data_IF_589320240223
#
_entry.id   IF_589320240223
#
_cell.length_a   1.000
_cell.length_b   1.000
_cell.length_c   1.000
_cell.angle_alpha   90.00
_cell.angle_beta   90.00
_cell.angle_gamma   90.00
#
_symmetry.space_group_name_H-M   'P 1'
#
loop_
_entity.id
_entity.type
_entity.pdbx_description
1 polymer ?
#
# COMPACT_ATOMS: atom_id res chain seq x y z
N UNK A 1 -4.75 -2.03 19.22
CA UNK A 1 -5.54 -0.91 17.84
C UNK A 1 -4.30 -1.67 16.74
N UNK A 2 -5.33 -1.23 15.80
CA UNK A 2 -4.66 -1.92 14.12
C UNK A 2 -5.24 -0.07 13.35
N UNK A 3 -3.73 0.29 13.01
CA UNK A 3 -3.53 1.66 12.07
C UNK A 3 -3.87 0.92 10.85
N UNK A 4 -4.41 1.86 10.04
CA UNK A 4 -4.77 1.36 8.47
C UNK A 4 -4.26 3.01 7.67
N UNK A 5 -2.68 2.83 7.51
CA UNK A 5 -2.64 3.76 6.53
C UNK A 5 -3.18 3.46 4.88
N UNK A 6 -4.31 4.22 4.30
CA UNK A 6 -4.69 3.76 3.23
C UNK A 6 -6.00 3.08 3.54
N UNK A 7 -7.28 3.18 2.68
CA UNK A 7 -8.54 2.62 3.00
C UNK A 7 -9.13 2.50 1.63
N UNK A 8 -8.12 2.35 0.47
CA UNK A 8 -9.10 2.38 -0.61
C UNK A 8 -9.31 0.09 -1.15
N UNK A 9 -9.26 0.17 -2.34
CA UNK A 9 -9.73 -1.49 -2.76
C UNK A 9 -9.05 -2.34 -1.45
N UNK A 10 -7.82 -2.21 -1.39
CA UNK A 10 -6.91 -3.16 -0.76
C UNK A 10 -7.23 -3.14 0.88
N UNK A 11 -6.68 -1.81 1.34
CA UNK A 11 -7.23 -1.45 2.66
C UNK A 11 -8.63 -2.26 3.23
N UNK A 12 -9.12 -1.79 2.58
CA UNK A 12 -11.07 -2.13 2.64
C UNK A 12 -11.59 -3.15 2.98
N UNK A 13 -10.76 -4.37 1.67
CA UNK A 13 -10.86 -5.66 1.87
C UNK A 13 -9.96 -6.38 2.75
N UNK A 14 -8.50 -5.72 3.38
CA UNK A 14 -7.99 -6.10 4.83
C UNK A 14 -8.72 -5.62 5.86
N UNK A 15 -9.80 -4.70 6.09
CA UNK A 15 -10.35 -4.54 6.83
C UNK A 15 -11.79 -5.24 6.91
N UNK A 16 -11.93 -6.18 6.36
CA UNK A 16 -13.46 -6.87 6.21
C UNK A 16 -12.65 -8.25 6.64
N UNK A 17 -12.01 -8.58 6.28
CA UNK A 17 -11.08 -9.78 6.38
C UNK A 17 -10.63 -9.91 8.35
N UNK A 18 -9.93 -8.87 9.13
CA UNK A 18 -9.62 -8.55 10.18
C UNK A 18 -10.70 -8.39 10.62
N UNK A 19 -12.01 -7.67 10.66
CA UNK A 19 -12.92 -7.62 11.45
C UNK A 19 -13.43 -8.89 12.68
N UNK A 20 -13.18 -10.30 11.80
CA UNK A 20 -13.92 -11.60 12.46
C UNK A 20 -13.03 -11.77 14.04
N UNK A 21 -11.85 -11.21 13.58
CA UNK A 21 -10.91 -11.25 14.91
C UNK A 21 -11.21 -10.14 16.06
N UNK A 22 -12.22 -9.56 15.89
CA UNK A 22 -12.78 -8.34 16.93
C UNK A 22 -11.88 -7.62 17.36
N UNK A 23 -10.88 -6.87 16.52
CA UNK A 23 -9.73 -5.88 17.33
C UNK A 23 -10.43 -4.87 18.13
N UNK A 24 -10.03 -4.24 19.03
CA UNK A 24 -10.32 -3.57 20.16
C UNK A 24 -10.78 -1.94 19.30
N UNK A 25 -9.94 -1.85 18.36
CA UNK A 25 -10.08 -0.18 17.62
C UNK A 25 -9.29 -0.68 16.27
N UNK A 26 -9.78 -0.27 15.48
CA UNK A 26 -9.49 0.11 13.90
C UNK A 26 -9.36 1.55 13.73
N UNK A 27 -7.91 1.77 13.49
CA UNK A 27 -7.71 3.34 12.88
C UNK A 27 -7.63 3.36 11.96
N UNK A 28 -8.21 4.46 11.02
CA UNK A 28 -7.73 4.76 9.21
C UNK A 28 -7.07 6.04 9.36
N UNK A 29 -6.05 6.11 8.45
CA UNK A 29 -5.29 7.74 8.13
C UNK A 29 -5.62 7.40 6.26
N UNK A 30 -6.68 7.95 5.40
CA UNK A 30 -6.92 8.19 4.45
C UNK A 30 -7.35 9.60 3.86
N UNK A 31 -6.75 10.41 3.22
CA UNK A 31 -7.28 12.05 2.74
C UNK A 31 -7.85 11.94 1.91
N UNK A 32 -8.26 10.67 1.19
CA UNK A 32 -9.06 10.65 0.14
C UNK A 32 -10.62 10.09 0.34
N UNK A 33 -10.43 9.11 1.32
CA UNK A 33 -11.88 8.26 1.75
C UNK A 33 -12.82 9.19 2.44
N UNK A 34 -13.84 9.28 2.77
CA UNK A 34 -14.87 10.16 3.46
C UNK A 34 -14.67 9.65 4.97
N UNK A 35 -15.09 10.23 5.86
CA UNK A 35 -14.78 10.17 7.40
C UNK A 35 -16.29 9.05 7.57
N UNK A 36 -17.11 9.22 6.76
CA UNK A 36 -18.60 8.75 7.04
C UNK A 36 -17.91 7.41 6.42
N UNK A 37 -17.57 7.12 5.36
CA UNK A 37 -17.37 5.96 4.54
C UNK A 37 -16.37 4.63 5.58
N UNK A 38 -15.43 5.42 6.10
CA UNK A 38 -14.76 5.01 7.26
C UNK A 38 -15.62 4.50 8.75
N UNK A 39 -16.45 5.10 9.17
CA UNK A 39 -17.33 5.40 10.46
C UNK A 39 -18.17 3.92 10.09
N UNK A 40 -18.70 4.06 8.80
CA UNK A 40 -19.60 2.66 7.77
C UNK A 40 -19.15 1.93 7.89
N UNK A 41 -17.80 1.97 7.76
CA UNK A 41 -16.55 0.10 7.58
C UNK A 41 -16.60 0.01 9.07
N UNK A 42 -16.95 0.61 10.06
CA UNK A 42 -16.37 0.23 11.44
C UNK A 42 -15.17 0.51 11.64
N UNK A 43 -14.87 1.46 11.23
CA UNK A 43 -13.57 1.91 11.84
C UNK A 43 -13.35 3.58 12.00
N UNK A 44 -12.73 4.07 12.92
CA UNK A 44 -12.30 5.57 13.26
C UNK A 44 -11.15 6.86 12.73
N UNK A 45 -11.73 7.34 11.49
CA UNK A 45 -10.91 7.90 10.61
C UNK A 45 -9.95 8.63 11.89
N UNK A 46 -8.90 9.37 11.48
CA UNK A 46 -7.99 10.33 12.44
C UNK A 46 -7.62 11.13 11.31
N UNK A 47 -7.53 12.22 11.45
CA UNK A 47 -7.22 13.68 11.27
C UNK A 47 -5.58 13.87 10.84
N UNK A 48 -4.61 12.51 11.32
CA UNK A 48 -3.41 12.61 10.88
C UNK A 48 -2.49 11.28 10.69
N UNK A 49 -1.60 11.12 10.07
CA UNK A 49 -0.73 10.08 10.38
C UNK A 49 0.04 9.57 11.36
N UNK A 50 -0.07 11.20 12.13
CA UNK A 50 1.18 11.06 13.41
C UNK A 50 0.06 10.35 14.75
N UNK A 51 -1.40 10.70 14.18
CA UNK A 51 -2.34 10.04 15.52
C UNK A 51 -2.48 9.20 15.09
N UNK A 52 -2.45 7.91 14.23
CA UNK A 52 -2.76 6.72 13.90
C UNK A 52 -1.10 5.75 14.36
N UNK A 53 -0.01 6.65 14.04
CA UNK A 53 1.25 6.01 14.63
C UNK A 53 1.52 5.82 16.29
N UNK A 54 0.40 7.14 16.88
CA UNK A 54 0.54 6.95 18.35
C UNK A 54 -0.15 6.04 19.26
N UNK A 55 -1.36 5.52 18.88
CA UNK A 55 -2.42 4.64 19.05
C UNK A 55 -2.57 3.41 18.54
N UNK A 56 -1.64 3.12 17.71
CA UNK A 56 -1.33 1.70 16.95
C UNK A 56 -0.62 0.97 17.80
N UNK A 57 -1.18 -0.48 17.28
CA UNK A 57 0.01 -1.56 18.33
C UNK A 57 0.38 -2.31 17.33
N UNK A 58 -0.62 -2.42 16.07
CA UNK A 58 -0.31 -2.77 14.76
C UNK A 58 -0.57 -1.56 13.58
N UNK A 59 0.47 -1.50 12.62
CA UNK A 59 0.37 -0.74 11.68
C UNK A 59 0.38 -1.41 10.14
N UNK A 60 -0.75 -1.84 9.56
CA UNK A 60 -0.66 -1.85 7.83
C UNK A 60 -0.37 -0.82 7.14
N UNK A 61 0.49 -0.87 6.36
CA UNK A 61 0.27 0.10 4.91
C UNK A 61 -0.46 -0.69 3.49
N UNK A 62 -1.33 0.57 3.18
CA UNK A 62 -2.05 0.06 1.65
C UNK A 62 -2.47 1.23 0.92
N UNK A 63 -1.27 2.43 1.31
CA UNK A 63 -1.14 3.12 0.72
C UNK A 63 -0.57 3.58 -1.25
N UNK A 64 -0.86 4.05 -1.81
CA UNK A 64 0.36 3.87 -3.37
C UNK A 64 1.28 5.33 -2.83
N UNK A 65 2.36 4.50 -3.32
CA UNK A 65 3.65 5.68 -3.42
C UNK A 65 3.23 6.74 -4.39
N UNK A 66 3.53 7.57 -3.06
CA UNK A 66 3.82 9.05 -4.28
C UNK A 66 4.98 10.31 -3.63
N UNK A 67 4.88 11.31 -3.87
CA UNK A 67 5.99 12.45 -3.45
C UNK A 67 5.20 12.34 -1.37
N UNK A 68 3.82 12.24 -1.31
CA UNK A 68 3.60 12.25 -0.03
C UNK A 68 3.36 11.01 1.11
N UNK A 69 3.67 10.28 0.09
CA UNK A 69 3.92 9.21 1.08
C UNK A 69 5.28 8.56 0.97
N UNK A 70 6.33 8.49 -0.22
CA UNK A 70 7.71 8.62 0.12
C UNK A 70 8.35 8.96 1.63
N UNK A 71 8.89 7.61 2.10
CA UNK A 71 9.51 7.81 3.52
C UNK A 71 8.49 8.31 4.24
N UNK A 72 6.90 8.02 4.54
CA UNK A 72 5.62 8.28 4.89
C UNK A 72 6.37 7.64 6.51
N UNK A 73 7.27 6.90 6.67
CA UNK A 73 7.67 6.13 8.04
C UNK A 73 9.38 6.34 8.23
N UNK A 74 9.26 7.70 8.92
CA UNK A 74 10.73 7.95 8.98
C UNK A 74 10.95 8.00 10.50
N UNK A 75 12.53 8.50 10.74
CA UNK A 75 13.40 8.29 12.05
C UNK A 75 12.06 8.67 13.17
N UNK A 76 11.76 10.73 12.67
CA UNK A 76 11.00 11.18 13.78
C UNK A 76 9.59 10.72 14.21
N UNK A 77 9.05 9.96 13.08
CA UNK A 77 8.10 8.96 13.46
C UNK A 77 7.87 7.68 13.99
N UNK A 78 8.93 7.01 13.67
CA UNK A 78 8.92 5.65 14.52
C UNK A 78 9.62 5.96 15.94
N UNK A 79 10.23 7.46 16.14
CA UNK A 79 10.56 7.62 17.68
C UNK A 79 9.27 8.17 18.52
N UNK A 80 8.24 8.46 17.72
CA UNK A 80 7.14 9.10 18.26
C UNK A 80 6.05 7.81 18.45
N UNK A 81 6.09 6.32 18.05
CA UNK A 81 5.24 5.08 18.09
C UNK A 81 5.62 4.80 19.43
N UNK A 82 4.27 4.00 19.92
CA UNK A 82 4.77 3.07 20.93
C UNK A 82 5.79 1.85 21.15
N UNK A 83 6.47 1.71 22.08
CA UNK A 83 7.66 1.04 21.97
C UNK A 83 6.66 -0.79 21.56
N UNK A 84 6.94 -1.65 20.78
CA UNK A 84 7.32 -3.15 20.82
C UNK A 84 5.87 -3.39 19.91
N UNK A 85 5.60 -1.79 18.53
CA UNK A 85 4.59 -2.00 17.50
C UNK A 85 5.20 -3.27 16.54
N UNK A 86 3.97 -3.67 15.98
CA UNK A 86 4.38 -4.72 14.30
C UNK A 86 3.98 -3.33 13.55
N UNK A 87 4.76 -3.86 12.55
CA UNK A 87 4.55 -3.22 11.10
C UNK A 87 4.55 -4.07 10.07
N UNK A 88 3.44 -3.88 9.20
CA UNK A 88 2.99 -4.96 7.77
C UNK A 88 2.80 -3.46 6.69
N UNK A 89 3.65 -4.53 5.79
CA UNK A 89 4.06 -3.70 4.46
C UNK A 89 3.82 -4.08 3.80
N UNK A 90 3.05 -4.45 2.57
CA UNK A 90 2.65 -5.19 1.35
C UNK A 90 2.40 -4.04 -0.27
N UNK A 91 2.82 -2.66 0.15
CA UNK A 91 2.91 -1.31 -0.75
C UNK A 91 3.90 -1.50 -1.16
N UNK A 92 4.69 -0.67 -0.79
CA UNK A 92 5.86 -0.18 -1.63
C UNK A 92 6.66 0.09 -0.45
N UNK A 93 7.98 -0.37 -0.98
CA UNK A 93 9.06 -0.10 -0.15
C UNK A 93 9.37 1.25 0.45
N UNK A 94 9.99 2.09 -0.20
CA UNK A 94 9.87 3.26 -0.47
C UNK A 94 8.90 3.96 0.05
N UNK A 95 7.85 3.49 0.94
CA UNK A 95 7.08 4.54 1.97
C UNK A 95 7.67 4.24 3.19
N UNK A 96 8.31 3.19 3.54
CA UNK A 96 9.03 3.48 4.61
C UNK A 96 10.46 3.39 4.42
N UNK A 97 11.36 4.60 5.51
CA UNK A 97 13.21 4.71 5.79
C UNK A 97 13.11 3.52 6.12
N UNK A 98 14.25 2.62 4.71
CA UNK A 98 14.66 1.57 5.65
C UNK A 98 15.79 1.67 6.47
N UNK A 99 16.66 2.52 6.91
CA UNK A 99 17.00 2.43 8.01
C UNK A 99 16.53 3.09 8.89
N UNK A 100 15.62 3.75 8.45
CA UNK A 100 14.65 4.34 10.24
C UNK A 100 14.01 2.99 10.68
N UNK A 101 13.61 1.96 9.56
CA UNK A 101 13.19 0.62 10.52
C UNK A 101 13.79 -0.28 10.88
N UNK A 102 15.28 -0.08 10.08
CA UNK A 102 16.46 -0.64 11.24
C UNK A 102 16.43 -0.36 12.24
N UNK A 103 17.42 0.60 12.77
CA UNK A 103 16.72 2.07 13.74
C UNK A 103 15.81 1.17 14.01
N UNK A 104 14.80 1.23 14.16
CA UNK A 104 13.43 1.31 14.89
C UNK A 104 13.54 -0.47 15.38
N UNK A 105 13.36 -1.46 14.57
CA UNK A 105 13.90 -2.98 15.18
C UNK A 105 14.67 -3.13 15.95
N UNK A 106 15.53 -2.59 16.02
CA UNK A 106 17.23 -2.64 16.77
C UNK A 106 17.14 -1.91 18.20
N UNK A 107 16.21 -1.10 18.54
CA UNK A 107 15.66 -0.33 19.60
C UNK A 107 14.64 -0.97 20.07
N UNK A 108 13.91 -1.66 19.61
CA UNK A 108 12.84 -2.45 19.90
C UNK A 108 11.09 -1.45 20.41
N UNK A 109 11.52 -0.54 19.38
CA UNK A 109 10.53 0.66 19.15
C UNK A 109 9.27 -0.06 17.94
N UNK A 110 9.85 -0.77 17.39
CA UNK A 110 9.25 -2.00 16.11
C UNK A 110 9.47 -3.75 16.63
N UNK A 111 8.88 -4.02 17.33
CA UNK A 111 8.84 -5.36 17.69
C UNK A 111 9.11 -6.34 16.89
N UNK A 112 8.41 -6.25 15.30
CA UNK A 112 8.66 -7.22 14.22
C UNK A 112 7.70 -6.60 13.36
N UNK A 113 8.69 -6.75 12.11
CA UNK A 113 8.26 -6.43 10.82
C UNK A 113 7.66 -7.53 9.91
N UNK A 114 6.95 -7.65 8.96
CA UNK A 114 6.88 -8.35 7.64
C UNK A 114 6.14 -7.30 6.90
N UNK A 115 7.09 -8.04 5.35
CA UNK A 115 7.52 -6.64 4.45
C UNK A 115 7.31 -7.99 3.82
N UNK A 116 6.73 -7.30 2.51
CA UNK A 116 6.54 -8.11 0.89
C UNK A 116 7.47 -7.27 -0.44
N UNK A 117 7.69 -6.02 0.71
CA UNK A 117 7.91 -4.90 -0.33
C UNK A 117 9.40 -3.97 0.15
N UNK A 118 10.30 -3.81 -0.84
CA UNK A 118 11.78 -3.25 -0.42
C UNK A 118 12.39 -1.80 -0.87
N UNK A 119 13.33 -1.13 -0.92
CA UNK A 119 13.90 -0.36 -1.54
C UNK A 119 15.39 -0.35 -1.21
N UNK A 120 16.14 -0.85 -1.85
CA UNK A 120 16.08 -1.06 -3.27
C UNK A 120 15.53 -2.31 -3.54
N UNK A 121 14.48 -2.76 -4.67
CA UNK A 121 13.92 -4.69 -5.40
C UNK A 121 15.33 -4.85 -6.37
N UNK A 122 15.69 -5.89 -6.33
CA UNK A 122 15.93 -6.42 -4.87
C UNK A 122 16.89 -6.23 -3.83
N UNK A 123 16.33 -7.05 -3.00
CA UNK A 123 17.20 -6.66 -1.64
C UNK A 123 18.44 -6.95 -1.81
N UNK A 124 19.96 -6.17 -1.69
CA UNK A 124 21.19 -6.59 -1.15
C UNK A 124 21.27 -7.78 -0.43
N UNK A 125 22.33 -8.60 -1.22
CA UNK A 125 22.61 -9.78 -0.29
C UNK A 125 23.13 -9.81 0.73
N UNK A 126 23.93 -9.23 1.52
CA UNK A 126 24.57 -8.20 2.54
C UNK A 126 23.76 -7.39 3.47
N UNK A 127 22.10 -7.38 3.09
CA UNK A 127 21.66 -6.46 3.55
C UNK A 127 21.35 -6.55 5.61
N UNK A 128 21.70 -5.79 6.23
CA UNK A 128 21.05 -6.25 7.20
C UNK A 128 19.81 -6.69 8.11
N UNK A 129 18.68 -6.49 7.62
CA UNK A 129 17.13 -6.72 7.08
C UNK A 129 17.06 -8.53 7.20
N UNK A 130 18.00 -8.76 6.14
CA UNK A 130 18.06 -10.49 6.00
C UNK A 130 18.36 -11.29 7.41
N UNK A 131 19.04 -10.56 8.00
CA UNK A 131 19.92 -11.05 9.09
C UNK A 131 18.58 -11.08 10.48
N UNK A 132 17.79 -10.07 10.55
CA UNK A 132 16.88 -9.70 11.49
C UNK A 132 16.27 -10.82 11.95
N UNK A 133 15.87 -11.63 13.37
CA UNK A 133 15.42 -12.81 13.95
C UNK A 133 13.07 -12.24 14.06
N UNK A 134 13.18 -10.80 13.60
CA UNK A 134 11.83 -10.32 14.27
C UNK A 134 11.63 -9.51 12.43
N UNK A 135 12.02 -9.92 11.42
CA UNK A 135 11.51 -9.84 10.65
C UNK A 135 10.90 -10.60 9.79
N UNK A 136 9.60 -10.69 8.79
CA UNK A 136 9.63 -11.74 8.08
C UNK A 136 9.26 -10.89 6.58
N UNK A 137 10.25 -11.69 5.73
CA UNK A 137 10.41 -11.25 4.07
C UNK A 137 9.43 -11.84 3.25
N UNK A 138 8.81 -11.63 2.43
CA UNK A 138 8.54 -12.39 0.86
C UNK A 138 9.17 -11.41 -0.25
N UNK A 139 9.11 -12.11 -1.25
CA UNK A 139 10.25 -11.32 -2.05
C UNK A 139 9.40 -10.65 -3.43
N UNK A 140 8.60 -9.63 -2.49
CA UNK A 140 7.56 -8.84 -3.64
C UNK A 140 6.77 -9.87 -4.08
N UNK A 141 5.60 -10.74 -3.82
CA UNK A 141 5.27 -12.06 -4.08
C UNK A 141 3.32 -11.68 -3.54
N UNK A 142 2.86 -10.36 -3.17
CA UNK A 142 1.54 -10.46 -2.10
C UNK A 142 0.55 -10.71 -3.69
N UNK A 143 1.10 -10.44 -4.85
CA UNK A 143 0.80 -10.65 -6.02
C UNK A 143 0.35 -11.86 -6.75
N UNK A 144 1.21 -12.85 -6.48
CA UNK A 144 1.24 -14.12 -6.96
C UNK A 144 1.29 -15.19 -7.01
N UNK A 145 -0.37 -14.96 -6.46
CA UNK A 145 -1.65 -15.96 -6.70
C UNK A 145 -1.50 -16.26 -8.18
N UNK A 146 -1.82 -17.78 -8.55
CA UNK A 146 -2.23 -18.24 -9.62
C UNK A 146 -3.29 -17.84 -10.54
N UNK A 147 -4.43 -17.68 -9.87
CA UNK A 147 -5.37 -16.80 -10.36
C UNK A 147 -5.18 -15.65 -10.76
N UNK A 148 -4.68 -14.62 -9.83
CA UNK A 148 -4.51 -13.32 -10.12
C UNK A 148 -3.42 -13.17 -11.18
N UNK A 149 -2.51 -13.54 -11.02
CA UNK A 149 -1.52 -13.63 -12.77
C UNK A 149 -2.44 -14.09 -13.95
N UNK A 150 -3.55 -15.04 -14.03
CA UNK A 150 -3.96 -15.11 -15.04
C UNK A 150 -5.19 -13.62 -15.61
N UNK A 151 -5.62 -13.61 -14.34
CA UNK A 151 -6.10 -12.42 -14.71
C UNK A 151 -5.60 -11.38 -15.19
N UNK A 152 -4.28 -11.01 -14.61
CA UNK A 152 -3.29 -9.79 -15.06
C UNK A 152 -3.53 -9.96 -16.43
N UNK A 153 -2.87 -10.89 -16.87
CA UNK A 153 -2.28 -11.87 -18.27
C UNK A 153 -3.87 -11.14 -18.91
N UNK A 154 -4.78 -11.90 -18.86
CA UNK A 154 -6.03 -11.69 -19.57
C UNK A 154 -6.58 -10.07 -19.88
N UNK A 155 -6.35 -9.34 -18.46
CA UNK A 155 -6.86 -7.68 -18.38
C UNK A 155 -5.91 -7.21 -19.36
N UNK A 156 -4.73 -7.39 -19.41
CA UNK A 156 -3.60 -6.92 -20.12
C UNK A 156 -3.78 -6.81 -21.23
N UNK A 157 -3.95 -8.32 -21.91
CA UNK A 157 -4.23 -9.07 -23.41
C UNK A 157 -5.55 -8.29 -24.16
N UNK A 158 -6.65 -8.22 -23.08
CA UNK A 158 -8.18 -7.91 -23.56
C UNK A 158 -7.90 -5.85 -23.81
N UNK A 159 -7.15 -5.36 -22.93
CA UNK A 159 -6.91 -3.98 -22.77
C UNK A 159 -5.82 -3.62 -24.46
N UNK A 160 -5.01 -4.52 -24.42
CA UNK A 160 -4.35 -4.25 -25.89
C UNK A 160 -5.08 -4.83 -27.21
N UNK A 161 -5.91 -5.39 -27.08
CA UNK A 161 -6.93 -6.13 -28.00
C UNK A 161 -7.99 -5.06 -28.08
N UNK A 162 -8.75 -3.96 -27.16
CA UNK A 162 -9.00 -3.13 -26.77
C UNK A 162 -8.57 -1.76 -28.07
N UNK A 163 -7.51 -1.32 -27.87
CA UNK A 163 -6.79 -0.75 -28.33
C UNK A 163 -6.49 -0.65 -29.77
N UNK A 164 -6.53 -1.81 -29.82
CA UNK A 164 -5.87 -2.10 -31.63
C UNK A 164 -7.29 -2.29 -32.49
N UNK A 165 -8.29 -2.73 -31.75
CA UNK A 165 -9.98 -2.44 -32.61
C UNK A 165 -10.51 -1.09 -32.65
N UNK A 166 -8.98 0.35 -31.72
CA UNK A 166 -9.87 1.62 -31.82
C UNK A 166 -10.51 1.55 -30.79
N UNK A 167 -10.78 0.66 -29.34
CA UNK A 167 -12.00 1.11 -28.76
C UNK A 167 -11.10 1.74 -27.31
N UNK A 168 -11.98 2.95 -26.81
CA UNK A 168 -11.07 3.49 -25.85
C UNK A 168 -11.03 2.22 -24.96
N UNK A 169 -10.21 2.15 -23.87
CA UNK A 169 -9.72 1.62 -22.76
C UNK A 169 -10.47 1.71 -21.84
N UNK A 170 -10.32 0.68 -20.93
CA UNK A 170 -11.11 0.89 -19.43
C UNK A 170 -10.04 1.63 -18.57
N UNK A 171 -9.36 0.91 -17.91
CA UNK A 171 -8.32 1.52 -16.93
C UNK A 171 -7.38 2.46 -16.97
N UNK A 172 -8.00 3.69 -17.89
CA UNK A 172 -7.19 4.62 -17.85
C UNK A 172 -6.48 5.47 -17.14
N UNK A 173 -5.05 5.23 -16.70
CA UNK A 173 -4.10 6.05 -15.55
C UNK A 173 -4.37 7.59 -15.64
N UNK A 174 -3.95 7.87 -17.04
CA UNK A 174 -3.76 9.76 -17.88
C UNK A 174 -4.90 9.69 -18.81
N UNK A 175 -6.49 9.94 -18.41
CA UNK A 175 -7.31 10.20 -19.52
C UNK A 175 -7.15 11.25 -20.47
N UNK A 176 -5.81 11.91 -19.84
CA UNK A 176 -5.65 13.25 -20.91
C UNK A 176 -5.11 12.81 -22.14
N UNK A 177 -4.35 11.70 -22.17
CA UNK A 177 -3.58 11.22 -23.18
C UNK A 177 -4.22 11.09 -24.41
N UNK A 178 -5.96 10.57 -24.31
CA UNK A 178 -7.04 10.72 -25.62
C UNK A 178 -7.02 11.57 -26.24
N UNK A 179 -6.30 13.00 -25.74
CA UNK A 179 -6.70 13.82 -26.38
C UNK A 179 -5.51 15.02 -27.24
N UNK A 180 -4.34 14.15 -26.74
CA UNK A 180 -2.93 14.50 -27.78
C UNK A 180 -2.90 14.03 -29.07
N UNK A 181 -2.34 15.26 -29.81
CA UNK A 181 -2.55 14.97 -31.65
C UNK A 181 -1.42 13.84 -32.10
N UNK A 182 -0.48 13.21 -30.83
CA UNK A 182 0.54 12.51 -31.07
C UNK A 182 0.24 10.86 -30.46
N UNK A 183 -1.11 11.25 -30.16
CA UNK A 183 -1.40 9.72 -29.82
C UNK A 183 -1.93 8.54 -31.05
N UNK A 184 -0.40 7.40 -30.51
CA UNK A 184 -0.39 6.28 -31.68
C UNK A 184 -1.53 5.70 -32.16
N UNK A 185 -2.53 5.38 -31.34
CA UNK A 185 -3.39 4.59 -31.33
C UNK A 185 -4.61 5.24 -31.59
N UNK A 186 -5.45 4.75 -32.94
CA UNK A 186 -6.78 5.37 -33.74
C UNK A 186 -7.71 4.79 -32.41
N UNK A 187 -8.14 5.63 -31.23
CA UNK A 187 -9.12 5.14 -30.44
C UNK A 187 -10.54 6.02 -31.23
N UNK A 188 -11.31 5.34 -31.27
CA UNK A 188 -12.95 6.09 -31.56
C UNK A 188 -13.30 6.53 -30.20
N UNK A 189 -13.07 8.04 -29.52
CA UNK A 189 -13.82 8.90 -28.89
C UNK A 189 -14.86 8.84 -29.08
N UNK A 190 -16.29 8.59 -28.99
CA UNK A 190 -17.72 8.57 -29.51
C UNK A 190 -18.24 9.76 -30.48
N UNK A 191 -18.18 9.36 -31.42
CA UNK A 191 -19.01 10.60 -31.93
C UNK A 191 -18.81 11.36 -33.67
N UNK A 192 -18.60 10.70 -34.47
CA UNK A 192 -18.92 10.75 -35.77
C UNK A 192 -18.66 9.43 -36.61
#
# INVERSE_FOLDING_TARGET
MIGFIGLGAIGFRVLELIKPFRPRLILVYDPYVSRDFIRLSGAIAVSSVDELLTYSDIITVHAPLTAETEKLLNIERFKRMKKGVYIINTARGKIIDTDALLWALENGIVKAAALDVFDPEPIPPDHPILKMKNVILTPHIAFAASKTCRMMDEYAIEEALRILRGEKPLWILNPEVLERDNLRAKIKIGGE
#
